data_IF_220324392119
#
_entry.id   IF_220324392119
#
_cell.length_a   1.000
_cell.length_b   1.000
_cell.length_c   1.000
_cell.angle_alpha   90.00
_cell.angle_beta   90.00
_cell.angle_gamma   90.00
#
_symmetry.space_group_name_H-M   'P 1'
#
loop_
_entity.id
_entity.type
_entity.pdbx_description
1 polymer ?
#
# COMPACT_ATOMS: atom_id res chain seq x y z
N UNK A 1 35.21 -20.53 -8.06
CA UNK A 1 33.62 -20.92 -8.47
C UNK A 1 32.82 -20.88 -7.01
N UNK A 2 32.10 -20.11 -7.23
CA UNK A 2 30.96 -18.92 -8.05
C UNK A 2 30.97 -17.64 -6.80
N UNK A 3 31.33 -16.29 -7.25
CA UNK A 3 31.00 -14.92 -7.14
C UNK A 3 30.44 -14.42 -8.11
N UNK A 4 29.73 -14.56 -8.42
CA UNK A 4 28.62 -13.41 -9.91
C UNK A 4 27.29 -13.42 -9.29
N UNK A 5 26.52 -13.34 -8.74
CA UNK A 5 24.39 -12.78 -8.54
C UNK A 5 24.38 -11.71 -7.57
N UNK A 6 25.71 -11.14 -6.75
CA UNK A 6 24.86 -10.10 -5.91
C UNK A 6 24.41 -9.09 -6.55
N UNK A 7 25.27 -8.76 -7.53
CA UNK A 7 25.68 -7.43 -8.11
C UNK A 7 23.84 -6.80 -8.53
N UNK A 8 22.61 -7.61 -8.34
CA UNK A 8 21.68 -7.02 -9.75
C UNK A 8 20.54 -6.77 -8.61
N UNK A 9 20.33 -7.15 -7.53
CA UNK A 9 19.14 -7.14 -6.86
C UNK A 9 18.72 -5.70 -5.70
N UNK A 10 20.21 -5.65 -5.20
CA UNK A 10 20.02 -4.37 -4.15
C UNK A 10 20.58 -3.51 -5.07
N UNK A 11 21.27 -3.22 -6.51
CA UNK A 11 21.03 -2.42 -7.47
C UNK A 11 19.81 -1.87 -7.93
N UNK A 12 19.32 -2.95 -8.00
CA UNK A 12 17.77 -2.56 -8.63
C UNK A 12 16.56 -1.83 -7.59
N UNK A 13 16.79 -2.68 -6.53
CA UNK A 13 15.72 -1.73 -5.30
C UNK A 13 16.75 -0.39 -5.04
N UNK A 14 18.07 0.24 -5.55
CA UNK A 14 18.24 1.79 -5.20
C UNK A 14 17.21 2.11 -6.30
N UNK A 15 17.66 1.66 -7.41
CA UNK A 15 17.28 2.31 -8.81
C UNK A 15 16.14 2.88 -8.81
N UNK A 16 15.28 1.79 -8.17
CA UNK A 16 13.47 2.30 -8.43
C UNK A 16 13.16 2.23 -7.47
N UNK A 17 13.97 2.84 -6.50
CA UNK A 17 13.49 3.17 -4.71
C UNK A 17 12.56 2.36 -4.18
N UNK A 18 12.89 0.86 -4.05
CA UNK A 18 11.89 0.01 -3.55
C UNK A 18 12.20 -0.66 -2.12
N UNK A 19 11.12 -0.41 -1.44
CA UNK A 19 11.26 -0.78 0.06
C UNK A 19 11.90 -2.11 0.49
N UNK A 20 12.82 -2.33 0.98
CA UNK A 20 13.62 -3.30 1.41
C UNK A 20 12.91 -4.25 2.24
N UNK A 21 11.51 -4.07 2.53
CA UNK A 21 10.68 -5.16 2.88
C UNK A 21 10.08 -6.37 2.33
N UNK A 22 10.29 -7.47 2.80
CA UNK A 22 9.44 -8.69 2.27
C UNK A 22 8.51 -8.66 2.48
N UNK A 23 7.50 -9.59 1.71
CA UNK A 23 6.07 -9.87 1.85
C UNK A 23 5.51 -10.79 2.70
N UNK A 24 6.10 -11.79 3.50
CA UNK A 24 6.24 -13.47 3.90
C UNK A 24 5.10 -13.03 5.38
N UNK A 25 4.61 -11.70 5.79
CA UNK A 25 4.16 -11.97 6.55
C UNK A 25 2.97 -10.58 6.79
N UNK A 26 1.99 -10.46 7.31
CA UNK A 26 0.96 -9.48 7.23
C UNK A 26 1.04 -8.18 8.13
N UNK A 27 1.12 -6.83 7.20
CA UNK A 27 1.35 -5.90 7.87
C UNK A 27 0.34 -4.87 8.24
N UNK A 28 0.53 -3.90 9.02
CA UNK A 28 -0.14 -3.13 9.18
C UNK A 28 0.43 -1.80 8.15
N UNK A 29 -0.30 -0.91 7.63
CA UNK A 29 -0.05 -0.02 6.31
C UNK A 29 -0.62 1.29 7.22
N UNK A 30 0.40 2.25 8.05
CA UNK A 30 0.45 3.43 9.18
C UNK A 30 0.47 4.34 8.37
N UNK A 31 -1.00 5.45 8.11
CA UNK A 31 -0.46 6.78 7.48
C UNK A 31 -0.39 8.01 8.65
N UNK A 32 0.92 8.42 8.26
CA UNK A 32 1.48 9.33 9.27
C UNK A 32 0.75 10.81 9.21
N UNK A 33 -0.21 11.33 8.29
CA UNK A 33 -0.59 12.17 8.56
C UNK A 33 -1.62 12.58 9.33
N UNK A 34 -2.95 11.39 9.25
CA UNK A 34 -3.75 11.75 10.65
C UNK A 34 -3.76 10.75 12.00
N UNK A 35 -2.48 9.52 11.69
CA UNK A 35 -2.28 8.79 12.47
C UNK A 35 -3.40 7.53 12.32
N UNK A 36 -3.52 7.12 11.22
CA UNK A 36 -4.67 6.37 10.70
C UNK A 36 -3.84 4.62 10.45
N UNK A 37 -4.63 3.62 10.66
CA UNK A 37 -4.26 1.90 9.77
C UNK A 37 -5.33 2.58 8.52
N UNK A 38 -4.56 1.49 7.64
CA UNK A 38 -5.51 1.76 6.50
C UNK A 38 -6.53 0.59 6.98
N UNK A 39 -7.79 0.36 6.90
CA UNK A 39 -8.75 -0.44 6.79
C UNK A 39 -9.70 -1.08 5.24
N UNK A 40 -9.79 -1.88 5.45
CA UNK A 40 -10.75 -2.17 4.24
C UNK A 40 -11.82 -3.28 4.74
N UNK A 41 -13.31 -2.59 5.22
CA UNK A 41 -14.09 -3.08 6.11
C UNK A 41 -15.00 -4.61 5.12
N UNK A 42 -15.94 -5.26 5.65
CA UNK A 42 -16.31 -6.46 4.98
C UNK A 42 -17.28 -6.18 3.87
N UNK A 43 -18.09 -4.98 3.94
CA UNK A 43 -19.13 -4.33 3.01
C UNK A 43 -17.97 -3.78 1.77
N UNK A 44 -16.48 -4.04 1.42
CA UNK A 44 -15.82 -2.98 0.35
C UNK A 44 -15.50 -1.58 1.18
N UNK A 45 -16.20 -1.16 2.07
CA UNK A 45 -15.75 0.33 2.53
C UNK A 45 -14.03 0.20 2.40
N UNK A 46 -13.33 1.59 2.35
CA UNK A 46 -12.10 1.66 2.25
C UNK A 46 -11.86 2.85 3.44
N UNK A 47 -11.78 2.67 4.99
CA UNK A 47 -11.50 4.03 5.63
C UNK A 47 -9.63 4.07 6.12
N UNK A 48 -9.62 4.56 7.18
CA UNK A 48 -8.59 4.75 8.24
C UNK A 48 -9.10 5.07 9.54
N UNK A 49 -8.53 3.59 10.69
CA UNK A 49 -8.95 3.88 12.00
C UNK A 49 -7.72 3.90 12.43
N UNK A 50 -7.91 4.38 14.01
CA UNK A 50 -6.74 4.53 15.02
C UNK A 50 -6.31 3.33 16.14
N UNK A 51 -7.45 2.79 15.73
CA UNK A 51 -8.01 1.17 16.67
C UNK A 51 -6.84 0.49 16.17
N UNK A 52 -5.35 0.01 17.06
CA UNK A 52 -4.70 -0.97 16.21
C UNK A 52 -4.54 -2.38 16.62
N UNK A 53 -6.19 -2.44 17.65
CA UNK A 53 -6.96 -3.91 17.52
C UNK A 53 -8.04 -4.21 16.67
N UNK A 54 -8.38 -3.31 15.83
CA UNK A 54 -9.33 -3.62 14.91
C UNK A 54 -8.39 -4.81 13.89
N UNK A 55 -9.77 -5.88 13.71
CA UNK A 55 -9.50 -7.24 12.44
C UNK A 55 -9.08 -7.09 11.09
N UNK A 56 -9.59 -5.85 10.78
CA UNK A 56 -9.69 -5.41 9.08
C UNK A 56 -8.51 -4.28 8.74
N UNK A 57 -7.66 -4.35 9.52
CA UNK A 57 -6.59 -3.35 9.39
C UNK A 57 -4.77 -4.23 8.74
N UNK A 58 -5.35 -5.64 9.14
CA UNK A 58 -4.37 -6.43 8.86
C UNK A 58 -3.87 -6.77 7.42
N UNK A 59 -3.45 -6.38 6.79
CA UNK A 59 -2.84 -6.33 5.17
C UNK A 59 -1.85 -7.20 5.01
N UNK A 60 -2.23 -8.55 4.13
CA UNK A 60 -0.92 -9.40 3.50
C UNK A 60 -0.86 -8.58 1.96
N UNK A 61 0.24 -8.39 2.23
CA UNK A 61 0.83 -7.67 0.78
C UNK A 61 1.44 -9.00 -0.27
N UNK A 62 1.88 -8.77 -1.31
CA UNK A 62 1.96 -10.34 -1.97
C UNK A 62 2.32 -9.31 -3.57
N UNK A 63 3.46 -10.15 -4.14
CA UNK A 63 4.23 -9.30 -5.48
C UNK A 63 3.46 -10.30 -6.66
N UNK A 64 3.29 -9.03 -7.72
CA UNK A 64 2.76 -9.18 -8.87
C UNK A 64 4.12 -9.54 -9.75
N UNK A 65 4.97 -8.48 -9.58
CA UNK A 65 6.06 -8.29 -10.01
C UNK A 65 6.70 -7.15 -9.74
N UNK A 66 8.04 -7.18 -10.03
CA UNK A 66 9.03 -5.86 -9.17
C UNK A 66 8.64 -4.74 -9.21
N UNK A 67 7.95 -4.21 -7.80
CA UNK A 67 7.03 -2.71 -7.70
C UNK A 67 5.83 -3.08 -7.39
N UNK A 68 5.13 -3.99 -7.47
CA UNK A 68 3.63 -3.91 -8.21
C UNK A 68 3.15 -5.17 -7.00
N UNK A 69 2.29 -4.63 -6.08
CA UNK A 69 1.56 -5.45 -5.26
C UNK A 69 0.44 -5.38 -5.15
N UNK A 70 -0.36 -6.18 -4.95
CA UNK A 70 -1.53 -6.39 -4.45
C UNK A 70 -1.56 -6.72 -2.91
N UNK A 71 -2.72 -5.61 -2.35
CA UNK A 71 -2.58 -5.29 -0.84
C UNK A 71 -3.91 -6.03 -0.74
N UNK A 72 -3.96 -7.05 0.48
CA UNK A 72 -5.27 -7.97 0.82
C UNK A 72 -5.47 -8.03 2.35
N UNK A 73 -6.99 -7.48 2.43
CA UNK A 73 -7.33 -7.68 4.24
C UNK A 73 -7.00 -9.01 4.37
N UNK A 74 -6.70 -9.59 5.56
CA UNK A 74 -6.55 -10.98 5.57
C UNK A 74 -7.84 -11.18 6.74
N UNK A 75 -8.35 -10.93 6.90
CA UNK A 75 -9.94 -11.20 7.32
C UNK A 75 -10.91 -11.30 7.03
N UNK A 76 -10.44 -10.33 5.30
CA UNK A 76 -12.32 -10.76 4.28
C UNK A 76 -11.87 -11.04 3.10
N UNK A 77 -10.41 -11.48 3.21
CA UNK A 77 -9.79 -11.75 1.89
C UNK A 77 -10.08 -10.73 0.58
N UNK A 78 -10.57 -9.15 1.08
CA UNK A 78 -11.28 -8.82 -0.19
C UNK A 78 -9.68 -8.03 -0.47
N UNK A 79 -9.43 -7.44 -1.66
CA UNK A 79 -7.83 -6.72 -2.07
C UNK A 79 -8.64 -5.24 -2.62
N UNK A 80 -7.37 -4.19 -2.24
CA UNK A 80 -7.72 -3.17 -2.32
C UNK A 80 -7.44 -3.00 -3.63
N UNK A 81 -8.86 -2.07 -3.95
CA UNK A 81 -8.70 -1.27 -5.31
C UNK A 81 -8.92 -0.03 -5.76
N UNK A 82 -8.51 0.42 -6.61
CA UNK A 82 -8.93 1.86 -7.12
C UNK A 82 -9.55 2.11 -8.80
N UNK A 83 -10.80 2.30 -7.87
CA UNK A 83 -11.87 2.33 -9.44
C UNK A 83 -11.56 3.82 -10.22
N UNK A 84 -12.27 4.09 -11.45
CA UNK A 84 -11.57 5.08 -12.60
C UNK A 84 -11.93 6.15 -12.17
N UNK A 85 -12.67 6.40 -10.80
CA UNK A 85 -12.98 7.56 -10.48
C UNK A 85 -11.71 8.21 -9.35
N UNK A 86 -11.05 7.29 -9.27
CA UNK A 86 -10.08 6.93 -8.22
C UNK A 86 -10.40 7.21 -6.57
N UNK A 87 -11.48 6.15 -6.62
CA UNK A 87 -12.31 5.70 -5.33
C UNK A 87 -12.09 4.73 -4.81
N UNK A 88 -11.09 4.29 -3.37
CA UNK A 88 -10.51 3.13 -2.81
C UNK A 88 -12.21 2.43 -2.22
N UNK A 89 -11.94 1.26 -2.84
CA UNK A 89 -12.88 0.01 -2.26
C UNK A 89 -12.43 -1.49 -2.29
N UNK A 90 -12.58 -2.26 -1.74
CA UNK A 90 -12.36 -3.42 -1.64
C UNK A 90 -13.08 -4.47 -2.33
N UNK A 91 -11.80 -5.17 -3.56
CA UNK A 91 -12.75 -6.38 -4.78
C UNK A 91 -12.33 -7.40 -3.45
N UNK A 92 -13.61 -8.23 -4.47
CA UNK A 92 -13.75 -9.79 -3.85
C UNK A 92 -12.43 -10.51 -4.47
N UNK A 93 -11.95 -9.85 -6.00
CA UNK A 93 -11.54 -10.74 -6.81
C UNK A 93 -10.21 -9.77 -7.12
N UNK A 94 -8.62 -10.38 -7.27
CA UNK A 94 -7.72 -9.49 -7.96
C UNK A 94 -8.29 -8.84 -9.87
N UNK A 95 -7.51 -7.98 -9.63
CA UNK A 95 -7.96 -7.71 -11.25
C UNK A 95 -6.74 -6.38 -11.01
N UNK A 96 -6.93 -6.07 -12.36
CA UNK A 96 -5.84 -4.79 -12.75
C UNK A 96 -5.94 -3.28 -11.90
N UNK A 97 -7.03 -3.13 -11.30
CA UNK A 97 -6.84 -1.66 -10.25
C UNK A 97 -6.68 -2.32 -8.47
N UNK A 98 -6.65 -3.68 -8.42
CA UNK A 98 -6.08 -4.01 -7.33
C UNK A 98 -4.46 -3.81 -7.10
N UNK A 99 -3.70 -3.74 -8.45
CA UNK A 99 -2.58 -3.57 -8.59
C UNK A 99 -2.15 -2.00 -8.39
N UNK A 100 -1.00 -2.01 -6.66
CA UNK A 100 -0.25 -0.60 -6.86
C UNK A 100 1.00 -0.82 -7.01
N UNK A 101 1.71 -0.06 -7.47
CA UNK A 101 3.24 0.50 -7.31
C UNK A 101 3.68 0.81 -6.21
N UNK A 102 4.77 -0.40 -5.41
CA UNK A 102 4.90 0.24 -4.21
C UNK A 102 6.53 1.01 -4.16
N UNK A 103 6.39 2.20 -3.48
CA UNK A 103 8.02 3.16 -3.86
C UNK A 103 8.11 3.68 -2.55
N UNK A 104 9.88 3.17 -2.12
CA UNK A 104 10.12 4.15 -1.12
C UNK A 104 10.47 5.48 -1.34
N UNK A 105 9.82 6.71 -0.52
CA UNK A 105 9.91 7.85 -0.22
C UNK A 105 11.26 8.13 0.07
N UNK A 106 11.85 9.57 -0.09
CA UNK A 106 13.07 9.67 0.54
C UNK A 106 13.14 9.34 1.98
N UNK A 107 11.73 10.10 2.62
CA UNK A 107 11.90 9.93 4.13
C UNK A 107 11.40 8.74 4.77
N UNK A 108 11.97 7.46 4.23
CA UNK A 108 11.47 5.89 4.39
C UNK A 108 10.29 5.64 4.56
N UNK A 109 9.32 6.59 3.73
CA UNK A 109 7.59 5.86 3.75
C UNK A 109 7.59 5.16 2.88
N UNK A 110 6.23 4.50 2.62
CA UNK A 110 5.86 4.07 1.79
C UNK A 110 5.08 4.62 0.80
N UNK A 111 4.93 4.60 -0.47
CA UNK A 111 3.66 5.21 -0.87
C UNK A 111 3.42 3.85 -2.09
N UNK A 112 1.83 4.49 -2.44
CA UNK A 112 1.57 3.01 -3.59
C UNK A 112 0.12 3.69 -4.01
N UNK A 113 1.06 3.43 -5.44
CA UNK A 113 0.40 4.91 -7.03
C UNK A 113 -0.45 3.49 -7.63
N UNK A 114 -1.92 3.91 -8.18
CA UNK A 114 -2.67 3.24 -8.76
C UNK A 114 -1.96 2.57 -10.17
N UNK A 115 -1.89 1.47 -10.46
CA UNK A 115 -0.61 0.68 -11.67
C UNK A 115 -1.79 1.45 -12.98
N UNK A 116 -3.18 0.96 -12.71
CA UNK A 116 -4.13 1.73 -13.97
C UNK A 116 -3.96 2.87 -14.33
N UNK A 117 -3.50 3.41 -13.36
CA UNK A 117 -3.79 5.23 -13.40
C UNK A 117 -2.60 5.73 -12.74
N UNK A 118 -1.41 5.50 -13.23
CA UNK A 118 0.18 6.03 -12.96
C UNK A 118 0.32 7.14 -13.75
N UNK A 119 -0.32 6.98 -14.59
CA UNK A 119 0.07 8.26 -15.51
C UNK A 119 -0.58 9.53 -15.21
N UNK A 120 -1.74 9.28 -13.94
CA UNK A 120 -2.70 10.40 -13.19
C UNK A 120 -1.77 10.53 -11.97
N UNK A 121 -0.53 10.10 -11.51
CA UNK A 121 -0.48 9.74 -10.09
C UNK A 121 -1.20 9.81 -8.90
N UNK A 122 -2.30 8.86 -9.31
CA UNK A 122 -3.75 8.36 -8.27
C UNK A 122 -2.57 7.23 -7.51
N UNK A 123 -2.21 8.08 -6.16
CA UNK A 123 -2.10 7.19 -4.62
C UNK A 123 -3.33 6.65 -3.46
N UNK A 124 -2.86 5.41 -3.40
CA UNK A 124 -3.59 5.06 -2.02
C UNK A 124 -3.02 6.48 -0.94
N UNK A 125 -4.62 7.25 0.16
CA UNK A 125 -4.38 8.25 0.79
C UNK A 125 -5.44 8.57 1.60
N UNK A 126 -4.96 8.48 3.02
CA UNK A 126 -6.05 8.23 4.26
C UNK A 126 -5.83 10.14 4.62
N UNK A 127 -6.85 10.70 4.96
CA UNK A 127 -6.95 12.26 5.05
C UNK A 127 -6.64 12.01 6.62
N UNK A 128 -6.51 13.49 7.30
CA UNK A 128 -6.61 13.80 8.70
C UNK A 128 -7.41 13.29 9.55
N UNK A 129 -9.11 12.79 8.81
CA UNK A 129 -10.49 12.57 10.01
C UNK A 129 -10.34 10.95 9.26
N UNK A 130 -9.35 10.30 9.18
CA UNK A 130 -9.86 8.82 8.92
C UNK A 130 -10.41 8.59 7.21
N UNK A 131 -11.08 9.41 6.31
CA UNK A 131 -11.43 9.16 5.50
C UNK A 131 -10.36 8.88 4.41
N UNK A 132 -10.79 8.12 3.12
CA UNK A 132 -9.83 7.62 1.77
C UNK A 132 -10.48 9.45 1.36
N UNK A 133 -8.73 9.73 0.55
CA UNK A 133 -8.94 10.74 -0.57
C UNK A 133 -8.94 10.14 -2.14
N UNK A 134 -9.85 10.72 -2.71
CA UNK A 134 -9.75 10.38 -4.25
C UNK A 134 -8.57 10.60 -4.88
N UNK A 135 -8.39 9.88 -5.55
CA UNK A 135 -6.78 9.63 -6.88
C UNK A 135 -6.56 10.80 -7.49
N UNK A 136 -7.92 11.80 -7.89
CA UNK A 136 -7.78 12.70 -8.61
C UNK A 136 -7.38 13.93 -7.82
N UNK A 137 -7.08 14.10 -6.30
CA UNK A 137 -6.88 14.66 -5.12
C UNK A 137 -5.61 14.72 -4.65
N UNK A 138 -4.80 13.31 -4.77
CA UNK A 138 -3.72 13.15 -4.44
C UNK A 138 -2.55 13.65 -5.32
N UNK A 139 -1.28 14.20 -5.25
CA UNK A 139 0.17 14.08 -5.46
C UNK A 139 1.50 14.10 -4.72
N UNK A 140 2.63 13.83 -5.53
CA UNK A 140 3.36 14.10 -4.70
C UNK A 140 3.64 14.93 -3.73
N UNK A 141 4.26 14.41 -2.92
CA UNK A 141 4.47 15.72 -1.64
C UNK A 141 3.06 15.81 -0.47
N UNK A 142 2.11 15.00 -0.92
CA UNK A 142 1.36 15.20 0.22
C UNK A 142 1.63 13.97 1.10
N UNK A 143 1.39 14.59 2.79
CA UNK A 143 0.98 13.67 4.03
C UNK A 143 0.51 12.28 3.87
N UNK A 144 -0.77 12.69 3.17
CA UNK A 144 -1.96 11.97 2.98
C UNK A 144 -0.90 10.59 2.40
N UNK A 145 -0.17 10.05 1.51
CA UNK A 145 0.07 8.99 1.03
C UNK A 145 1.27 8.15 1.69
N UNK A 146 1.55 8.99 2.53
CA UNK A 146 2.98 8.22 3.08
C UNK A 146 2.68 7.54 4.17
N UNK A 147 2.86 5.76 3.89
CA UNK A 147 2.12 4.68 4.64
C UNK A 147 3.76 4.45 4.96
N UNK A 148 3.70 3.80 6.55
CA UNK A 148 5.01 3.05 7.12
C UNK A 148 4.08 1.93 7.59
N UNK A 149 4.57 1.15 6.89
CA UNK A 149 4.57 -0.87 7.18
C UNK A 149 5.33 -1.40 8.42
N UNK A 150 4.10 -1.53 9.57
CA UNK A 150 3.79 -1.55 10.42
C UNK A 150 3.92 -3.22 10.91
N UNK A 151 4.51 -3.95 12.06
CA UNK A 151 4.24 -5.39 11.96
C UNK A 151 3.19 -5.62 12.77
N UNK A 152 2.21 -6.82 12.34
CA UNK A 152 0.90 -6.99 13.25
C UNK A 152 0.92 -7.41 15.13
N UNK A 153 2.24 -7.77 14.89
CA UNK A 153 2.90 -8.02 16.44
C UNK A 153 3.85 -7.50 16.37
N UNK A 154 4.07 -7.01 17.96
CA UNK A 154 5.01 -6.27 18.40
C UNK A 154 6.14 -6.91 18.88
N UNK A 155 6.71 -8.14 18.49
CA UNK A 155 7.79 -9.26 18.41
C UNK A 155 9.13 -8.93 17.80
#
# INVERSE_FOLDING_TARGET
MAEGEITTFTALMEKFNLPPGNYKKPKLLYCSNGGHFLRILPDGTVDGTRDRSDQHIQLQLSAESVGEVYIKSTETGQYLAMDTDGLLYGSQTPNEECLFLERLEENHYNTYTSKKHAEKNWFVALKKNGSCKRGPRTHYGQKAILFLPLPVSSD
#
